data_IF_198032704581
#
_entry.id   IF_198032704581
#
_cell.length_a   1.000
_cell.length_b   1.000
_cell.length_c   1.000
_cell.angle_alpha   90.00
_cell.angle_beta   90.00
_cell.angle_gamma   90.00
#
_symmetry.space_group_name_H-M   'P 1'
#
loop_
_entity.id
_entity.type
_entity.pdbx_description
1 polymer ?
#
# COMPACT_ATOMS: atom_id res chain seq x y z
N UNK A 1 26.03 13.06 20.12
CA UNK A 1 24.61 13.74 19.87
C UNK A 1 23.69 12.44 19.11
N UNK A 2 22.74 12.41 19.98
CA UNK A 2 21.27 11.36 19.35
C UNK A 2 20.58 12.27 18.52
N UNK A 3 20.65 11.96 17.46
CA UNK A 3 19.78 13.23 16.52
C UNK A 3 18.46 12.21 16.83
N UNK A 4 17.54 13.47 17.30
CA UNK A 4 16.25 12.96 17.23
C UNK A 4 15.18 12.42 16.13
N UNK A 5 15.19 11.66 15.99
CA UNK A 5 14.16 10.80 14.65
C UNK A 5 13.42 11.45 14.96
N UNK A 6 12.39 12.44 14.15
CA UNK A 6 11.37 13.35 13.99
C UNK A 6 10.22 12.62 13.58
N UNK A 7 8.97 12.68 14.03
CA UNK A 7 8.18 11.76 13.22
C UNK A 7 7.82 11.07 12.03
N UNK A 8 7.67 10.65 11.50
CA UNK A 8 7.31 10.38 10.05
C UNK A 8 6.28 10.31 9.59
N UNK A 9 6.05 11.00 8.51
CA UNK A 9 4.55 11.13 7.85
C UNK A 9 4.40 9.66 7.00
N UNK A 10 3.46 8.61 6.43
CA UNK A 10 3.45 7.61 6.14
C UNK A 10 1.83 7.89 5.42
N UNK A 11 1.75 6.96 4.72
CA UNK A 11 0.80 6.26 3.72
C UNK A 11 0.05 5.09 4.33
N UNK A 12 -1.62 4.99 4.88
CA UNK A 12 -1.98 3.18 5.31
C UNK A 12 -2.00 2.55 4.28
N UNK A 13 -1.25 1.51 4.30
CA UNK A 13 -0.96 0.32 3.13
C UNK A 13 -2.20 -0.48 2.51
N UNK A 14 -3.46 -0.28 3.69
CA UNK A 14 -4.36 -1.42 3.84
C UNK A 14 -5.36 -1.26 2.60
N UNK A 15 -6.38 -0.23 2.60
CA UNK A 15 -7.54 0.07 2.13
C UNK A 15 -7.62 1.75 1.21
N UNK A 16 -8.81 1.46 0.30
CA UNK A 16 -8.59 2.71 -0.66
C UNK A 16 -8.99 3.59 0.13
N UNK A 17 -8.93 3.61 1.62
CA UNK A 17 -9.23 4.89 2.16
C UNK A 17 -8.16 6.11 2.19
N UNK A 18 -7.14 5.43 2.12
CA UNK A 18 -5.86 6.06 2.13
C UNK A 18 -5.28 7.01 3.15
N UNK A 19 -5.58 6.36 4.26
CA UNK A 19 -5.52 7.47 5.50
C UNK A 19 -4.10 7.63 5.97
N UNK A 20 -3.50 8.85 6.31
CA UNK A 20 -2.65 9.36 6.15
C UNK A 20 -1.88 8.66 7.59
N UNK A 21 -0.85 8.58 7.79
CA UNK A 21 0.19 8.30 9.40
C UNK A 21 0.77 8.93 9.96
N UNK A 22 1.04 9.37 11.24
CA UNK A 22 2.43 9.60 12.17
C UNK A 22 3.11 8.54 12.08
N UNK A 23 3.97 8.27 12.03
CA UNK A 23 4.77 6.91 12.60
C UNK A 23 6.07 7.46 13.64
N UNK A 24 6.08 6.96 14.61
CA UNK A 24 6.48 7.06 15.95
C UNK A 24 7.71 6.43 15.83
N UNK A 25 9.04 6.55 16.21
CA UNK A 25 10.24 5.61 16.43
C UNK A 25 9.76 4.68 17.62
N UNK A 26 10.86 3.62 18.18
CA UNK A 26 10.62 3.28 19.75
C UNK A 26 11.67 4.37 20.08
N UNK A 27 10.93 5.34 20.97
CA UNK A 27 12.49 6.53 21.96
C UNK A 27 12.25 6.52 23.21
N UNK A 28 14.05 6.12 23.64
CA UNK A 28 13.99 5.70 25.03
C UNK A 28 14.26 7.54 25.78
N UNK A 29 13.31 8.00 25.93
CA UNK A 29 12.90 9.17 26.58
C UNK A 29 12.57 8.95 27.66
N UNK A 30 12.99 8.58 28.68
CA UNK A 30 11.64 8.42 30.25
C UNK A 30 10.80 7.64 30.22
N UNK A 31 10.49 6.74 29.66
CA UNK A 31 9.15 6.09 29.39
C UNK A 31 9.45 4.68 28.91
N UNK A 32 8.88 3.65 29.44
CA UNK A 32 9.37 1.87 28.79
C UNK A 32 8.69 1.81 27.28
N UNK A 33 9.84 1.56 26.50
CA UNK A 33 9.64 1.68 24.96
C UNK A 33 8.68 0.23 24.98
N UNK A 34 7.66 0.62 24.13
CA UNK A 34 7.19 -0.83 23.74
C UNK A 34 7.64 -1.66 23.25
N UNK A 35 7.42 -2.95 23.11
CA UNK A 35 8.31 -3.95 22.58
C UNK A 35 7.14 -5.18 22.18
N UNK A 36 7.40 -5.85 21.45
CA UNK A 36 6.87 -7.08 20.47
C UNK A 36 7.26 -8.17 21.46
N UNK A 37 6.42 -9.79 21.52
CA UNK A 37 6.55 -10.54 22.16
C UNK A 37 8.19 -11.61 22.50
N UNK A 38 8.78 -10.92 21.01
CA UNK A 38 10.50 -11.17 21.10
C UNK A 38 11.38 -9.95 21.79
N UNK A 39 11.00 -8.87 22.29
CA UNK A 39 11.68 -8.02 23.25
C UNK A 39 11.99 -6.87 22.30
N UNK A 40 12.02 -6.86 20.99
CA UNK A 40 12.02 -5.78 19.86
C UNK A 40 11.37 -4.64 20.12
N UNK A 41 11.96 -3.50 20.10
CA UNK A 41 11.54 -1.89 20.13
C UNK A 41 10.19 -1.84 19.37
N UNK A 42 9.13 -1.39 19.03
CA UNK A 42 7.67 -1.57 18.61
C UNK A 42 7.96 0.18 17.72
N UNK A 43 7.69 0.48 16.20
CA UNK A 43 7.10 1.63 15.96
C UNK A 43 5.80 1.87 16.50
N UNK A 44 5.23 2.70 16.43
CA UNK A 44 4.07 3.61 16.84
C UNK A 44 3.22 3.88 15.94
N UNK A 45 2.18 3.99 14.95
CA UNK A 45 1.30 4.59 14.42
C UNK A 45 0.50 5.30 15.18
N UNK A 46 -0.19 6.09 14.39
CA UNK A 46 -1.68 7.31 14.50
C UNK A 46 -1.93 7.69 13.71
N UNK A 47 -3.36 8.00 13.42
CA UNK A 47 -4.12 8.91 12.65
C UNK A 47 -3.28 10.57 12.53
N UNK A 48 -2.92 10.85 11.15
CA UNK A 48 -2.34 11.91 10.69
C UNK A 48 -3.41 12.75 10.49
N UNK A 49 -3.38 14.27 11.84
CA UNK A 49 -4.52 15.06 12.17
C UNK A 49 -5.07 15.75 10.76
N UNK A 50 -4.32 16.13 10.32
CA UNK A 50 -3.50 17.30 8.92
C UNK A 50 -4.47 16.26 7.69
N UNK A 51 -4.45 15.30 7.37
CA UNK A 51 -4.65 14.04 6.44
C UNK A 51 -5.85 14.71 5.98
N UNK A 52 -6.04 14.27 4.96
CA UNK A 52 -8.14 15.11 4.68
C UNK A 52 -8.52 13.60 4.44
N UNK A 53 -8.08 12.54 4.17
CA UNK A 53 -8.90 11.41 3.95
C UNK A 53 -9.18 10.48 5.37
N UNK A 54 -8.71 11.06 6.45
CA UNK A 54 -9.15 10.40 7.82
C UNK A 54 -9.30 11.40 8.94
N UNK A 55 -8.72 12.72 8.56
CA UNK A 55 -8.66 13.99 9.85
C UNK A 55 -8.47 13.30 11.45
N UNK A 56 -7.06 12.56 11.82
CA UNK A 56 -6.51 11.86 12.38
C UNK A 56 -7.35 10.47 12.89
N UNK A 57 -8.36 10.27 12.06
CA UNK A 57 -8.68 8.63 12.51
C UNK A 57 -7.87 7.83 12.08
N UNK A 58 -7.69 6.82 12.62
CA UNK A 58 -8.04 5.37 12.43
C UNK A 58 -8.20 4.24 12.67
N UNK A 59 -7.97 3.21 11.87
CA UNK A 59 -8.20 2.18 12.43
C UNK A 59 -7.69 1.06 12.69
N UNK A 60 -7.65 -0.38 13.58
CA UNK A 60 -7.05 -1.07 13.74
C UNK A 60 -6.06 -1.71 12.40
N UNK A 61 -6.10 -1.47 11.76
CA UNK A 61 -4.98 -1.94 10.29
C UNK A 61 -4.48 -1.10 11.02
N UNK A 62 -4.53 0.46 10.29
CA UNK A 62 -3.64 1.70 10.49
C UNK A 62 -2.80 1.89 11.83
N UNK A 63 -3.26 1.53 12.73
CA UNK A 63 -3.27 1.50 14.31
C UNK A 63 -1.65 0.47 14.52
N UNK A 64 -2.07 -1.09 14.09
CA UNK A 64 -1.01 -1.95 14.16
C UNK A 64 0.49 -1.85 12.89
N UNK A 65 0.02 -0.87 11.93
CA UNK A 65 1.09 -1.06 11.19
C UNK A 65 2.54 -1.18 11.42
N UNK A 66 2.40 -0.04 12.41
CA UNK A 66 3.58 -0.23 13.24
C UNK A 66 4.34 -1.33 14.06
N UNK A 67 4.04 -2.63 14.02
CA UNK A 67 4.46 -4.21 14.27
C UNK A 67 4.64 -4.59 13.21
N UNK A 68 4.43 -4.38 11.92
CA UNK A 68 5.21 -4.75 10.90
C UNK A 68 6.45 -4.52 10.45
N UNK A 69 7.16 -3.61 11.56
CA UNK A 69 8.54 -3.09 11.12
C UNK A 69 9.67 -3.67 12.16
N UNK A 70 9.03 -4.17 12.81
CA UNK A 70 9.36 -5.38 13.89
C UNK A 70 10.79 -6.25 13.65
N UNK A 71 11.79 -6.86 14.05
CA UNK A 71 12.80 -7.85 13.45
C UNK A 71 12.27 -9.08 12.43
N UNK A 72 12.78 -10.29 11.92
CA UNK A 72 12.46 -10.35 11.34
C UNK A 72 11.96 -10.00 9.34
N UNK A 73 11.93 -8.67 9.36
CA UNK A 73 11.87 -7.94 8.01
C UNK A 73 13.23 -8.39 7.17
N UNK A 74 13.18 -9.15 6.18
CA UNK A 74 14.14 -8.86 4.95
C UNK A 74 14.86 -7.81 5.11
N UNK A 75 16.11 -7.74 5.35
CA UNK A 75 16.68 -6.45 5.02
C UNK A 75 17.87 -6.31 3.45
N UNK A 76 18.31 -7.90 3.05
CA UNK A 76 19.15 -8.33 2.02
C UNK A 76 18.27 -9.06 0.88
N UNK A 77 18.82 -9.09 -0.14
CA UNK A 77 18.17 -9.99 -0.87
C UNK A 77 18.38 -11.39 -0.80
N UNK A 78 17.98 -11.97 -0.94
CA UNK A 78 17.59 -13.72 -0.58
C UNK A 78 18.01 -14.66 -2.01
N UNK A 79 19.19 -14.87 -2.09
CA UNK A 79 18.57 -15.86 -3.77
C UNK A 79 19.20 -17.76 -3.28
N UNK A 80 18.89 -18.47 -3.89
CA UNK A 80 19.01 -19.53 -3.85
C UNK A 80 19.15 -20.47 -5.43
N UNK A 81 20.25 -21.11 -5.60
CA UNK A 81 19.98 -21.83 -6.96
C UNK A 81 18.92 -22.62 -7.91
N UNK A 82 18.91 -23.40 -6.49
CA UNK A 82 17.80 -24.81 -6.78
C UNK A 82 16.46 -24.19 -6.26
N UNK A 83 15.00 -25.34 -6.21
CA UNK A 83 13.90 -24.70 -5.56
C UNK A 83 14.14 -25.56 -4.00
N UNK A 84 14.81 -26.39 -3.97
CA UNK A 84 15.31 -27.45 -2.84
C UNK A 84 16.37 -27.01 -2.07
N UNK A 85 17.36 -25.55 -2.69
CA UNK A 85 17.92 -24.78 -1.64
C UNK A 85 17.96 -23.89 -0.71
N UNK A 86 18.36 -23.89 0.08
CA UNK A 86 18.42 -22.86 1.35
C UNK A 86 18.94 -21.55 1.00
N UNK A 87 17.66 -20.88 1.00
CA UNK A 87 17.91 -18.94 0.60
C UNK A 87 19.24 -18.85 1.19
N UNK A 88 20.10 -18.14 0.55
CA UNK A 88 21.55 -17.35 1.26
C UNK A 88 21.51 -15.73 0.67
N UNK A 89 22.11 -14.40 1.47
CA UNK A 89 21.89 -13.70 1.54
C UNK A 89 22.93 -13.10 0.40
N UNK A 90 22.52 -12.48 -0.41
CA UNK A 90 23.30 -11.82 -1.17
C UNK A 90 23.31 -10.05 -1.22
N UNK A 91 24.25 -9.46 -2.43
CA UNK A 91 24.30 -8.17 -2.30
C UNK A 91 23.11 -7.79 -3.49
N UNK A 92 22.66 -6.56 -3.24
CA UNK A 92 21.72 -5.67 -4.28
C UNK A 92 22.58 -5.71 -5.77
N UNK A 93 23.63 -5.75 -5.55
CA UNK A 93 24.37 -5.59 -6.56
C UNK A 93 24.29 -6.62 -7.36
N UNK A 94 24.46 -8.17 -6.57
CA UNK A 94 24.70 -9.40 -7.19
C UNK A 94 23.10 -9.54 -7.89
N UNK A 95 21.84 -9.60 -6.54
CA UNK A 95 20.98 -9.46 -7.27
C UNK A 95 20.29 -8.75 -8.24
N UNK A 96 20.94 -7.67 -8.46
CA UNK A 96 20.16 -6.63 -10.07
C UNK A 96 21.01 -7.15 -10.77
N UNK A 97 22.47 -8.05 -11.01
CA UNK A 97 22.87 -8.46 -11.98
C UNK A 97 22.58 -9.63 -12.63
N UNK A 98 21.81 -10.58 -11.96
CA UNK A 98 21.36 -11.94 -11.99
C UNK A 98 20.01 -11.34 -12.65
N UNK A 99 19.06 -10.65 -12.46
CA UNK A 99 17.98 -10.49 -12.71
C UNK A 99 18.31 -9.64 -13.85
N UNK A 100 19.08 -9.01 -14.15
CA UNK A 100 19.00 -8.20 -15.31
C UNK A 100 19.71 -8.98 -16.38
N UNK A 101 20.89 -9.71 -16.33
CA UNK A 101 20.81 -10.90 -17.21
C UNK A 101 19.88 -12.46 -17.57
N UNK A 102 18.90 -12.56 -16.85
CA UNK A 102 18.18 -13.08 -16.95
C UNK A 102 17.03 -12.54 -18.64
N UNK A 103 16.76 -10.79 -17.83
CA UNK A 103 15.37 -10.12 -18.53
C UNK A 103 16.58 -10.39 -19.97
N UNK A 104 17.62 -9.81 -20.21
CA UNK A 104 18.67 -9.69 -21.16
C UNK A 104 18.39 -11.27 -22.57
N UNK A 105 18.53 -12.37 -21.34
CA UNK A 105 18.50 -13.51 -22.41
C UNK A 105 17.08 -13.69 -22.50
N UNK A 106 15.95 -13.84 -22.14
CA UNK A 106 14.53 -13.49 -22.31
C UNK A 106 14.43 -12.85 -23.80
N UNK A 107 14.74 -11.55 -23.72
CA UNK A 107 14.64 -10.62 -24.53
C UNK A 107 15.47 -10.88 -25.85
N UNK A 108 16.27 -11.74 -25.86
CA UNK A 108 17.33 -12.19 -27.48
C UNK A 108 16.77 -13.59 -28.19
N UNK A 109 16.15 -14.40 -26.84
CA UNK A 109 15.47 -15.80 -27.05
C UNK A 109 13.86 -15.40 -27.61
N UNK A 110 13.12 -14.96 -27.00
CA UNK A 110 12.25 -14.95 -27.12
C UNK A 110 11.16 -13.58 -27.43
N UNK A 111 11.98 -12.23 -27.59
CA UNK A 111 11.61 -10.77 -27.41
C UNK A 111 10.64 -10.33 -26.60
N UNK A 112 10.36 -9.20 -26.58
CA UNK A 112 9.74 -8.51 -24.98
C UNK A 112 8.96 -9.27 -24.91
N UNK A 113 7.53 -9.55 -25.60
CA UNK A 113 6.64 -10.40 -24.92
C UNK A 113 6.87 -11.40 -24.43
N UNK A 114 7.90 -11.69 -24.12
CA UNK A 114 8.53 -13.03 -22.79
C UNK A 114 8.56 -12.34 -21.83
N UNK A 115 8.37 -11.12 -21.39
CA UNK A 115 8.54 -10.65 -19.75
C UNK A 115 7.67 -9.87 -19.83
N UNK A 116 6.55 -10.46 -18.72
CA UNK A 116 5.51 -9.59 -17.72
C UNK A 116 5.87 -9.19 -16.68
N UNK A 117 5.07 -8.06 -16.17
CA UNK A 117 5.45 -7.79 -14.51
C UNK A 117 3.36 -7.64 -13.83
N UNK A 118 3.56 -8.06 -12.71
CA UNK A 118 2.34 -8.02 -11.96
C UNK A 118 2.74 -7.06 -10.74
N UNK A 119 1.69 -5.83 -10.89
CA UNK A 119 1.92 -5.40 -9.27
C UNK A 119 1.11 -5.37 -8.73
N UNK A 120 1.12 -3.99 -7.64
CA UNK A 120 0.21 -4.17 -6.85
C UNK A 120 -0.70 -2.97 -6.58
N UNK A 121 -1.94 -3.25 -6.22
CA UNK A 121 -3.08 -2.60 -5.63
C UNK A 121 -2.70 -1.01 -4.54
N UNK A 122 -1.31 -1.67 -4.08
CA UNK A 122 -1.06 -1.00 -3.45
C UNK A 122 0.62 0.30 -3.31
N UNK A 123 0.55 0.00 -4.70
CA UNK A 123 1.66 0.03 -5.24
C UNK A 123 1.36 2.36 -5.10
N UNK A 124 2.82 2.59 -4.63
CA UNK A 124 2.96 4.46 -5.06
C UNK A 124 2.44 4.48 -6.51
N UNK A 125 2.05 5.84 -6.62
CA UNK A 125 2.35 6.29 -8.25
C UNK A 125 3.66 6.37 -8.78
N UNK A 126 4.37 6.37 -7.66
CA UNK A 126 6.12 6.70 -8.31
C UNK A 126 6.73 5.09 -8.65
N UNK A 127 5.72 3.84 -7.91
CA UNK A 127 5.97 2.97 -8.27
C UNK A 127 5.28 2.09 -9.55
N UNK A 128 4.45 2.77 -9.69
CA UNK A 128 3.97 2.34 -11.28
C UNK A 128 4.81 3.20 -12.47
N UNK A 129 4.90 4.61 -12.02
CA UNK A 129 5.53 4.79 -13.09
C UNK A 129 7.15 4.53 -13.30
N UNK A 130 7.48 4.03 -12.58
CA UNK A 130 9.43 3.14 -12.84
C UNK A 130 8.97 2.27 -13.39
N UNK A 131 7.60 1.17 -12.97
CA UNK A 131 7.08 -0.13 -13.77
C UNK A 131 6.88 -0.09 -14.83
N UNK A 132 6.31 1.13 -15.54
CA UNK A 132 5.61 1.88 -16.65
C UNK A 132 6.77 1.88 -17.64
N UNK A 133 8.04 2.67 -17.21
CA UNK A 133 8.52 3.14 -18.14
C UNK A 133 9.57 2.05 -17.98
N UNK A 134 10.06 1.17 -17.52
CA UNK A 134 11.06 0.16 -17.76
C UNK A 134 10.13 -1.17 -18.94
N UNK A 135 9.12 -1.12 -18.78
CA UNK A 135 8.41 -2.14 -19.24
C UNK A 135 7.53 -1.37 -20.94
N UNK A 136 7.69 -0.35 -20.44
CA UNK A 136 6.73 -0.16 -22.23
C UNK A 136 8.38 0.76 -22.72
N UNK A 137 8.93 1.87 -21.62
CA UNK A 137 9.85 2.70 -22.39
C UNK A 137 11.35 1.59 -22.61
N UNK A 138 11.64 1.12 -22.36
CA UNK A 138 13.19 0.56 -22.10
C UNK A 138 13.03 -1.28 -22.56
N UNK A 139 12.00 -2.27 -22.14
CA UNK A 139 11.95 -3.72 -22.38
C UNK A 139 11.35 -3.25 -23.60
N UNK A 140 10.04 -2.60 -23.76
CA UNK A 140 9.21 -2.83 -25.53
C UNK A 140 8.24 -3.67 -25.36
N UNK A 141 7.46 -3.64 -24.19
CA UNK A 141 6.39 -4.43 -23.48
C UNK A 141 5.59 -3.96 -22.92
N UNK A 142 3.72 -4.33 -23.17
CA UNK A 142 2.63 -3.52 -22.83
C UNK A 142 2.57 -4.79 -21.80
N UNK A 143 3.16 -5.87 -21.12
CA UNK A 143 2.67 -7.02 -20.17
C UNK A 143 2.74 -6.29 -18.93
N UNK A 144 2.45 -5.24 -18.42
CA UNK A 144 1.87 -4.92 -17.21
C UNK A 144 0.47 -4.79 -16.47
N UNK A 145 0.52 -5.47 -15.61
CA UNK A 145 -1.34 -5.43 -15.15
C UNK A 145 -0.93 -5.64 -13.37
N UNK A 146 -2.05 -5.59 -12.30
CA UNK A 146 -2.11 -5.54 -11.22
C UNK A 146 -3.26 -6.39 -10.56
N UNK A 147 -3.59 -6.72 -9.50
CA UNK A 147 -4.56 -7.25 -8.58
C UNK A 147 -5.80 -6.75 -8.59
N UNK A 148 -5.79 -5.03 -9.05
CA UNK A 148 -7.33 -4.38 -9.59
C UNK A 148 -8.10 -5.23 -10.69
N UNK A 149 -6.94 -5.63 -11.70
CA UNK A 149 -7.52 -6.33 -12.96
C UNK A 149 -8.47 -7.68 -12.47
N UNK A 150 -8.32 -8.10 -11.42
CA UNK A 150 -8.78 -9.50 -11.15
C UNK A 150 -10.09 -8.89 -10.05
N UNK A 151 -9.83 -8.22 -8.66
CA UNK A 151 -10.85 -7.60 -7.78
C UNK A 151 -11.94 -6.45 -8.32
N UNK A 152 -11.40 -5.60 -8.89
CA UNK A 152 -12.60 -4.84 -9.15
C UNK A 152 -12.59 -4.78 -11.20
N UNK A 153 -12.43 -5.72 -11.85
CA UNK A 153 -12.71 -5.24 -13.14
C UNK A 153 -13.80 -4.74 -13.54
N UNK A 154 -15.37 -5.68 -12.75
CA UNK A 154 -16.41 -5.40 -13.04
C UNK A 154 -17.19 -4.22 -12.86
N UNK A 155 -16.78 -3.74 -11.67
CA UNK A 155 -16.73 -2.22 -10.84
C UNK A 155 -16.03 -1.47 -11.98
N UNK A 156 -15.01 -1.23 -12.59
CA UNK A 156 -14.51 -0.27 -13.52
C UNK A 156 -15.55 -0.14 -14.53
N UNK A 157 -15.68 -1.28 -15.36
CA UNK A 157 -16.53 -1.44 -16.64
C UNK A 157 -17.81 -1.18 -15.95
N UNK A 158 -18.73 -1.55 -14.66
CA UNK A 158 -20.11 0.06 -14.22
C UNK A 158 -19.66 1.18 -14.29
N UNK A 159 -18.35 1.29 -13.95
CA UNK A 159 -18.05 2.71 -13.71
C UNK A 159 -17.82 3.67 -14.80
N UNK A 160 -17.42 2.63 -16.25
CA UNK A 160 -17.26 3.25 -17.88
C UNK A 160 -18.48 3.20 -18.02
N UNK A 161 -19.84 2.25 -17.88
CA UNK A 161 -21.12 2.62 -18.39
C UNK A 161 -22.02 3.28 -17.72
N UNK A 162 -21.57 3.87 -16.61
CA UNK A 162 -23.24 4.61 -16.18
C UNK A 162 -21.81 5.50 -16.23
N UNK A 163 -20.89 6.37 -15.65
CA UNK A 163 -20.69 7.68 -15.63
C UNK A 163 -19.34 8.03 -16.46
N UNK A 164 -19.16 6.96 -17.66
CA UNK A 164 -18.18 7.67 -18.70
C UNK A 164 -16.99 7.98 -18.01
N UNK A 165 -15.90 7.18 -17.00
CA UNK A 165 -14.91 7.50 -16.22
C UNK A 165 -14.96 6.13 -15.50
N UNK A 166 -13.39 5.96 -15.01
CA UNK A 166 -12.82 5.36 -14.16
C UNK A 166 -12.82 5.68 -12.76
N UNK A 167 -13.67 5.78 -11.88
CA UNK A 167 -13.53 6.18 -10.67
C UNK A 167 -14.79 7.17 -10.04
N UNK A 168 -15.39 7.43 -8.68
CA UNK A 168 -16.68 7.75 -8.31
C UNK A 168 -16.46 8.83 -8.59
N UNK A 169 -17.57 9.60 -8.90
CA UNK A 169 -17.78 11.18 -9.00
C UNK A 169 -17.95 12.08 -7.92
N UNK A 170 -17.76 12.02 -7.03
CA UNK A 170 -17.62 12.59 -5.53
C UNK A 170 -16.00 12.58 -4.63
N UNK A 171 -16.70 12.88 -3.73
CA UNK A 171 -15.14 13.21 -3.01
C UNK A 171 -16.02 12.89 -1.35
N UNK A 172 -14.61 12.81 -0.45
CA UNK A 172 -14.96 12.30 1.38
C UNK A 172 -15.88 12.99 1.69
N UNK A 173 -15.62 14.40 1.69
CA UNK A 173 -16.38 15.44 1.76
C UNK A 173 -18.28 15.68 1.69
N UNK A 174 -18.10 15.05 0.93
CA UNK A 174 -19.82 14.27 0.65
C UNK A 174 -20.45 13.67 1.40
N UNK A 175 -19.96 13.23 1.77
CA UNK A 175 -20.38 12.17 3.28
C UNK A 175 -20.48 13.00 4.21
N UNK A 176 -20.31 13.93 4.71
CA UNK A 176 -20.34 15.10 5.75
C UNK A 176 -22.12 15.48 5.41
N UNK A 177 -21.93 15.70 4.36
CA UNK A 177 -23.28 16.33 3.78
C UNK A 177 -24.73 15.21 3.17
N UNK A 178 -24.52 14.63 2.97
CA UNK A 178 -25.79 13.64 2.45
C UNK A 178 -26.96 13.66 3.77
N UNK A 179 -28.13 13.69 3.40
CA UNK A 179 -29.74 13.58 3.85
C UNK A 179 -30.02 11.91 3.55
N UNK A 180 -29.76 10.98 2.94
CA UNK A 180 -29.56 9.31 2.31
C UNK A 180 -28.49 8.98 1.90
N UNK A 181 -28.49 7.84 2.77
CA UNK A 181 -26.74 7.35 2.40
C UNK A 181 -27.86 5.57 2.10
N UNK A 182 -27.97 5.27 0.92
CA UNK A 182 -28.03 3.78 0.09
C UNK A 182 -26.76 2.85 0.17
N UNK A 183 -26.72 2.01 1.06
CA UNK A 183 -25.95 1.36 1.54
C UNK A 183 -26.04 -0.04 0.18
N UNK A 184 -25.54 -0.28 -0.53
CA UNK A 184 -26.22 -1.80 -1.64
C UNK A 184 -24.71 -2.69 -1.64
N UNK A 185 -25.05 -3.92 -1.64
CA UNK A 185 -23.70 -4.89 -1.86
C UNK A 185 -22.88 -4.48 -1.39
N UNK A 186 -22.35 -3.47 -0.25
CA UNK A 186 -20.89 -2.99 0.31
C UNK A 186 -21.05 -3.47 2.05
N UNK A 187 -19.89 -3.90 2.87
CA UNK A 187 -19.53 -3.96 4.29
C UNK A 187 -18.42 -3.17 4.28
N UNK A 188 -19.31 -1.39 4.41
CA UNK A 188 -17.96 -0.41 4.43
C UNK A 188 -17.60 0.03 6.25
N UNK A 189 -18.32 -0.71 7.18
CA UNK A 189 -17.84 -0.70 8.36
C UNK A 189 -16.46 -2.12 8.67
N UNK A 190 -16.56 -2.68 8.07
CA UNK A 190 -15.46 -3.42 7.76
C UNK A 190 -14.21 -3.36 6.68
N UNK A 191 -14.94 -3.09 5.42
CA UNK A 191 -13.64 -2.81 4.42
C UNK A 191 -13.34 -1.32 4.50
N UNK A 192 -13.74 -0.22 5.04
CA UNK A 192 -13.22 0.97 4.96
C UNK A 192 -13.79 1.83 6.45
N UNK A 193 -13.68 1.24 6.98
CA UNK A 193 -14.07 1.45 8.83
C UNK A 193 -14.25 3.12 9.01
N UNK A 194 -13.28 4.27 8.20
CA UNK A 194 -13.01 5.19 8.92
C UNK A 194 -14.34 5.95 7.79
N UNK A 195 -14.13 5.93 7.14
CA UNK A 195 -15.20 6.21 6.04
C UNK A 195 -16.90 6.09 6.59
N UNK A 196 -17.01 5.15 7.55
CA UNK A 196 -18.37 4.34 7.86
C UNK A 196 -18.67 5.66 9.01
N UNK A 197 -17.38 5.62 9.98
CA UNK A 197 -17.43 6.09 11.31
C UNK A 197 -17.79 7.60 10.86
N UNK A 198 -17.37 8.44 9.30
CA UNK A 198 -17.88 9.69 9.16
C UNK A 198 -19.39 9.38 8.42
N UNK A 199 -19.87 8.58 7.83
CA UNK A 199 -21.42 8.26 7.84
C UNK A 199 -21.92 8.22 9.22
N UNK A 200 -21.64 7.95 9.89
CA UNK A 200 -22.03 7.44 11.37
C UNK A 200 -21.92 8.82 11.81
N UNK A 201 -20.96 10.20 11.53
CA UNK A 201 -20.85 10.94 12.73
C UNK A 201 -22.06 12.22 12.05
N UNK A 202 -22.28 12.06 11.03
CA UNK A 202 -23.39 12.56 10.06
C UNK A 202 -24.57 12.36 10.44
N UNK A 203 -25.39 10.99 10.09
CA UNK A 203 -26.47 10.64 11.10
C UNK A 203 -26.48 10.78 12.47
N UNK A 204 -26.22 10.88 13.31
CA UNK A 204 -26.43 11.76 14.60
C UNK A 204 -26.13 12.88 14.57
N UNK A 205 -26.24 14.01 13.28
CA UNK A 205 -26.51 15.30 13.71
C UNK A 205 -27.46 15.59 12.80
N UNK A 206 -27.97 14.68 12.19
CA UNK A 206 -29.09 14.65 11.07
C UNK A 206 -30.57 14.11 12.04
N UNK A 207 -30.50 13.40 12.77
CA UNK A 207 -31.73 13.06 13.94
C UNK A 207 -31.46 14.23 14.61
#
# INVERSE_FOLDING_TARGET
>A
MTEKIENLTSQCPYCGVGCGLEMQPPAEIGKAVRRDADGYPMWRSRGDRNHPSNLGQICIKGATVGETLSPGRLNQPLYRDNFNDKYQPISWNEATDKIVSQIKKSLLKKGPNSIAMYGSGQFHTEDYYIAQKLLKGALGTNNFDANSRLCMSSAVAGYNLSLGSDGPPCCYEDLDHYTVAFLIGTNTAECHPVLFQRLLKRKKTTS
#
